data_IF_193578049120
#
_entry.id   IF_193578049120
#
_cell.length_a   1.000
_cell.length_b   1.000
_cell.length_c   1.000
_cell.angle_alpha   90.00
_cell.angle_beta   90.00
_cell.angle_gamma   90.00
#
_symmetry.space_group_name_H-M   'P 1'
#
loop_
_entity.id
_entity.type
_entity.pdbx_description
1 polymer ?
#
# COMPACT_ATOMS: atom_id res chain seq x y z
N UNK A 1 -0.16 2.28 -3.84
CA UNK A 1 0.81 2.14 -4.48
C UNK A 1 0.78 0.69 -5.78
N UNK A 2 1.53 0.89 -6.41
CA UNK A 2 1.20 -0.51 -7.69
C UNK A 2 2.68 -1.42 -7.16
N UNK A 3 3.64 -1.03 -6.26
CA UNK A 3 4.43 -1.97 -6.04
C UNK A 3 5.37 -2.56 -6.97
N UNK A 4 5.18 -1.78 -8.24
CA UNK A 4 6.20 -2.25 -9.19
C UNK A 4 7.55 -1.27 -9.26
N UNK A 5 7.69 -0.80 -9.15
CA UNK A 5 8.57 0.98 -9.20
C UNK A 5 10.04 -0.44 -9.12
N UNK A 6 10.58 -1.13 -8.06
CA UNK A 6 11.79 -2.02 -7.63
C UNK A 6 11.84 -3.11 -8.72
N UNK A 7 11.11 -3.57 -8.79
CA UNK A 7 10.73 -4.23 -9.83
C UNK A 7 10.93 -4.68 -11.58
N UNK A 8 10.21 -3.17 -11.74
CA UNK A 8 10.75 -2.84 -12.75
C UNK A 8 12.17 -2.42 -13.20
N UNK A 9 12.53 -2.03 -12.53
CA UNK A 9 13.72 -1.54 -12.81
C UNK A 9 15.08 -2.16 -12.74
N UNK A 10 14.76 -3.71 -11.90
CA UNK A 10 15.61 -5.08 -11.86
C UNK A 10 15.34 -5.73 -12.82
N UNK A 11 13.94 -5.77 -14.05
CA UNK A 11 13.22 -6.52 -14.84
C UNK A 11 14.39 -5.62 -16.02
N UNK A 12 14.07 -4.71 -16.03
CA UNK A 12 14.86 -3.47 -17.41
C UNK A 12 16.25 -3.78 -17.27
N UNK A 13 16.83 -3.75 -16.13
CA UNK A 13 18.46 -3.91 -15.85
C UNK A 13 18.81 -5.65 -16.41
N UNK A 14 18.06 -6.22 -16.49
CA UNK A 14 18.16 -7.99 -16.49
C UNK A 14 17.64 -8.28 -18.30
N UNK A 15 17.20 -7.77 -18.75
CA UNK A 15 16.79 -7.61 -19.99
C UNK A 15 17.57 -6.64 -20.76
N UNK A 16 17.99 -5.15 -20.24
CA UNK A 16 19.50 -5.09 -21.36
C UNK A 16 20.34 -5.60 -21.23
N UNK A 17 20.83 -6.06 -19.83
CA UNK A 17 22.43 -6.61 -19.23
C UNK A 17 22.54 -7.87 -19.35
N UNK A 18 21.61 -8.71 -18.96
CA UNK A 18 21.63 -9.74 -18.86
C UNK A 18 22.56 -10.14 -17.16
N UNK A 19 22.66 -9.17 -16.50
CA UNK A 19 23.02 -9.16 -15.37
C UNK A 19 22.17 -9.12 -13.57
N UNK A 20 22.55 -10.13 -13.13
CA UNK A 20 21.81 -10.05 -12.22
C UNK A 20 21.90 -9.19 -11.00
N UNK A 21 20.75 -8.69 -10.25
CA UNK A 21 20.83 -7.87 -9.08
C UNK A 21 21.51 -7.86 -7.86
N UNK A 22 22.36 -7.41 -7.51
CA UNK A 22 22.76 -8.06 -5.95
C UNK A 22 22.16 -6.80 -5.10
N UNK A 23 21.83 -7.64 -4.09
CA UNK A 23 20.74 -6.97 -2.72
C UNK A 23 22.20 -7.81 -1.59
N UNK A 24 21.98 -6.20 -0.61
CA UNK A 24 22.92 -6.37 0.71
C UNK A 24 21.99 -5.86 1.73
N UNK A 25 21.61 -6.54 2.39
CA UNK A 25 20.90 -6.19 3.91
C UNK A 25 21.35 -6.48 4.81
N UNK A 26 21.24 -5.99 5.55
CA UNK A 26 21.68 -6.11 7.27
C UNK A 26 20.15 -5.01 8.37
N UNK A 27 19.92 -6.20 8.85
CA UNK A 27 18.55 -5.83 10.21
C UNK A 27 18.85 -5.16 11.24
N UNK A 28 20.10 -6.21 11.63
CA UNK A 28 20.31 -6.39 12.79
C UNK A 28 21.97 -5.76 13.41
N UNK A 29 22.45 -5.20 11.97
CA UNK A 29 24.04 -4.88 11.97
C UNK A 29 25.11 -5.17 12.94
N UNK A 30 24.78 -6.70 12.45
CA UNK A 30 25.81 -7.90 12.87
C UNK A 30 26.09 -8.53 12.12
N UNK A 31 25.39 -9.05 11.24
CA UNK A 31 25.22 -10.18 9.95
C UNK A 31 24.42 -9.21 8.70
N UNK A 32 24.66 -9.40 7.81
CA UNK A 32 24.38 -9.51 6.12
C UNK A 32 23.98 -10.07 5.50
N UNK A 33 22.73 -10.24 4.97
CA UNK A 33 22.73 -11.02 3.51
C UNK A 33 23.35 -10.52 2.87
N UNK A 34 23.54 -11.24 1.38
CA UNK A 34 24.30 -10.77 0.15
C UNK A 34 23.49 -11.80 -0.77
N UNK A 35 23.01 -11.22 -1.72
CA UNK A 35 21.75 -11.86 -2.64
C UNK A 35 22.08 -11.58 -4.28
N UNK A 36 22.42 -12.27 -5.14
CA UNK A 36 23.19 -12.36 -6.11
C UNK A 36 21.07 -13.04 -6.89
N UNK A 37 20.90 -12.30 -7.66
CA UNK A 37 19.02 -13.02 -8.15
C UNK A 37 18.98 -12.43 -8.98
N UNK A 38 18.05 -13.14 -10.19
CA UNK A 38 17.73 -12.93 -11.45
C UNK A 38 15.82 -13.19 -10.94
N UNK A 39 14.70 -12.49 -12.01
CA UNK A 39 13.55 -12.91 -12.26
C UNK A 39 13.17 -13.99 -13.62
N UNK A 40 12.74 -14.91 -12.69
CA UNK A 40 11.80 -15.60 -14.01
C UNK A 40 10.71 -14.79 -14.02
N UNK A 41 10.45 -14.19 -15.65
CA UNK A 41 9.62 -13.40 -15.82
C UNK A 41 8.54 -14.36 -16.44
N UNK A 42 8.54 -15.36 -16.69
CA UNK A 42 7.55 -16.46 -17.08
C UNK A 42 6.23 -16.96 -15.53
N UNK A 43 7.17 -17.27 -14.08
CA UNK A 43 6.76 -17.58 -13.15
C UNK A 43 6.64 -16.52 -12.21
N UNK A 44 6.79 -15.18 -12.79
CA UNK A 44 6.85 -14.37 -11.82
C UNK A 44 7.92 -14.71 -10.47
N UNK A 45 9.22 -15.46 -10.59
CA UNK A 45 9.57 -15.57 -9.20
C UNK A 45 10.68 -15.45 -9.49
N UNK A 46 11.75 -14.68 -8.38
CA UNK A 46 12.99 -14.84 -7.88
C UNK A 46 13.43 -15.71 -8.16
N UNK A 47 15.01 -16.01 -8.96
CA UNK A 47 15.84 -17.34 -8.93
C UNK A 47 17.06 -16.31 -8.45
N UNK A 48 17.85 -17.18 -7.00
CA UNK A 48 18.69 -16.86 -6.33
C UNK A 48 19.94 -17.50 -7.05
N UNK A 49 20.89 -17.10 -7.28
CA UNK A 49 22.02 -17.67 -8.11
C UNK A 49 22.86 -17.94 -7.10
N UNK A 50 23.04 -16.85 -6.07
CA UNK A 50 23.90 -16.91 -5.12
C UNK A 50 23.23 -16.33 -3.96
N UNK A 51 24.05 -17.00 -2.64
CA UNK A 51 23.83 -16.59 -1.55
C UNK A 51 24.37 -16.08 -0.38
N UNK A 52 25.26 -15.09 0.08
CA UNK A 52 26.20 -15.30 1.14
C UNK A 52 25.84 -13.98 2.56
N UNK A 53 26.36 -15.28 3.74
CA UNK A 53 26.20 -14.51 4.99
C UNK A 53 27.68 -13.56 5.35
N UNK A 54 27.20 -12.34 5.67
CA UNK A 54 29.10 -11.78 5.89
C UNK A 54 28.19 -10.98 7.35
N UNK A 55 29.49 -10.80 8.73
CA UNK A 55 29.72 -9.98 9.67
C UNK A 55 29.62 -8.82 9.38
N UNK A 56 28.88 -7.81 9.80
CA UNK A 56 29.44 -6.51 9.25
C UNK A 56 28.55 -5.74 10.41
N UNK A 57 28.93 -4.69 10.81
CA UNK A 57 29.00 -3.53 11.81
C UNK A 57 28.05 -2.41 11.44
N UNK A 58 27.43 -2.77 10.32
CA UNK A 58 26.56 -1.82 9.40
C UNK A 58 25.01 -1.85 9.50
N UNK A 59 23.89 -1.23 9.78
CA UNK A 59 22.57 -1.61 9.79
C UNK A 59 22.22 -0.71 8.03
N UNK A 60 21.81 -1.71 7.10
CA UNK A 60 20.50 -0.72 5.96
C UNK A 60 20.49 -1.89 4.96
N UNK A 61 20.38 -0.96 3.59
CA UNK A 61 19.74 -2.03 2.43
C UNK A 61 20.21 -1.10 1.44
N UNK A 62 21.38 -2.06 0.42
CA UNK A 62 21.86 -1.77 -0.72
C UNK A 62 21.80 -2.37 -1.80
N UNK A 63 21.46 -1.98 -2.99
CA UNK A 63 20.80 -2.31 -4.05
C UNK A 63 21.63 -1.91 -5.22
N UNK A 64 22.22 -2.85 -5.98
CA UNK A 64 22.69 -2.82 -7.28
C UNK A 64 22.31 -3.55 -8.49
N UNK A 65 22.00 -2.43 -9.37
CA UNK A 65 21.37 -2.67 -10.66
C UNK A 65 21.81 -2.59 -11.53
N UNK A 66 22.69 -3.31 -13.19
CA UNK A 66 23.30 -2.79 -13.99
C UNK A 66 21.91 -2.57 -14.90
N UNK A 67 22.02 -1.78 -15.83
CA UNK A 67 21.50 -0.89 -16.75
C UNK A 67 21.83 -0.46 -17.70
N UNK A 68 21.34 -0.50 -18.97
CA UNK A 68 21.73 -0.03 -20.32
C UNK A 68 20.80 1.43 -20.44
N UNK A 69 21.30 2.70 -20.29
CA UNK A 69 21.29 4.06 -20.52
C UNK A 69 21.91 5.15 -21.22
N UNK A 70 21.31 5.91 -21.68
CA UNK A 70 21.94 7.45 -21.65
C UNK A 70 21.85 8.56 -21.04
N UNK A 71 22.90 8.41 -20.13
CA UNK A 71 23.55 9.26 -18.84
C UNK A 71 23.49 11.08 -19.32
N UNK A 72 23.79 11.36 -21.06
CA UNK A 72 24.47 12.03 -21.20
C UNK A 72 22.56 12.68 -21.48
N UNK A 73 21.91 12.36 -21.85
CA UNK A 73 20.63 12.88 -22.17
C UNK A 73 19.80 13.50 -20.52
N UNK A 74 19.75 11.98 -19.73
CA UNK A 74 19.70 12.03 -18.45
C UNK A 74 19.63 12.86 -17.25
N UNK A 75 21.09 12.78 -17.57
CA UNK A 75 22.30 13.25 -16.18
C UNK A 75 21.35 14.47 -15.34
N UNK A 76 21.29 15.77 -15.78
CA UNK A 76 20.47 17.06 -15.61
C UNK A 76 19.30 16.67 -14.98
N UNK A 77 18.43 15.97 -15.43
CA UNK A 77 16.77 15.38 -14.98
C UNK A 77 17.31 14.65 -13.55
N UNK A 78 18.44 13.35 -13.60
CA UNK A 78 18.80 12.80 -12.29
C UNK A 78 19.04 13.82 -11.08
N UNK A 79 20.08 14.44 -11.76
CA UNK A 79 20.92 15.58 -10.57
C UNK A 79 19.80 16.58 -9.96
N UNK A 80 18.53 17.05 -10.81
CA UNK A 80 17.53 18.17 -10.59
C UNK A 80 16.89 17.24 -9.49
N UNK A 81 16.18 15.89 -9.66
CA UNK A 81 15.60 14.99 -8.78
C UNK A 81 15.68 14.90 -7.61
N UNK A 82 17.58 14.97 -6.95
CA UNK A 82 18.40 14.91 -6.08
C UNK A 82 18.32 15.90 -5.27
N UNK A 83 18.50 17.12 -6.00
CA UNK A 83 18.34 18.43 -5.52
C UNK A 83 17.12 18.58 -4.88
N UNK A 84 16.01 18.35 -5.68
CA UNK A 84 14.47 18.67 -5.56
C UNK A 84 14.31 18.14 -4.20
N UNK A 85 14.39 16.78 -3.97
CA UNK A 85 14.50 15.58 -3.04
C UNK A 85 14.91 16.13 -1.70
N UNK A 86 16.20 16.81 -1.81
CA UNK A 86 16.92 16.95 -0.70
C UNK A 86 16.53 18.32 -0.31
N UNK A 87 15.49 19.10 -0.96
CA UNK A 87 14.98 20.52 -0.10
C UNK A 87 14.30 19.97 0.23
N UNK A 88 13.38 19.08 -0.07
CA UNK A 88 11.54 19.00 0.81
C UNK A 88 11.97 17.77 2.03
N UNK A 89 13.41 16.86 2.04
CA UNK A 89 13.86 16.58 3.42
C UNK A 89 15.17 17.14 4.05
N UNK A 90 14.57 18.34 4.51
CA UNK A 90 16.03 18.48 5.16
C UNK A 90 16.35 17.70 6.66
N UNK A 91 15.48 16.86 6.53
CA UNK A 91 15.87 15.84 7.82
C UNK A 91 16.72 14.42 7.59
N UNK A 92 17.39 14.42 6.36
CA UNK A 92 18.04 13.47 5.52
C UNK A 92 19.31 13.64 4.90
N UNK A 93 20.64 12.79 5.10
CA UNK A 93 21.83 13.50 4.14
C UNK A 93 21.62 12.53 3.19
N UNK A 94 21.74 13.21 1.85
CA UNK A 94 21.93 12.29 0.08
C UNK A 94 23.22 13.06 -0.82
N UNK A 95 23.76 11.78 -0.74
CA UNK A 95 25.07 12.08 -1.19
C UNK A 95 24.52 10.99 -2.83
N UNK A 96 25.28 11.45 -4.30
CA UNK A 96 24.90 11.41 -5.38
C UNK A 96 26.33 10.95 -6.02
N UNK A 97 27.34 9.93 -6.34
CA UNK A 97 28.31 10.53 -7.09
C UNK A 97 27.92 9.99 -8.56
N UNK A 98 28.40 11.10 -9.36
CA UNK A 98 28.02 11.12 -10.99
C UNK A 98 28.84 10.00 -11.83
N UNK A 99 28.69 9.39 -12.52
CA UNK A 99 29.35 8.87 -13.93
C UNK A 99 30.72 9.85 -14.08
N UNK A 100 30.35 10.84 -13.93
CA UNK A 100 31.42 12.19 -14.46
C UNK A 100 32.46 12.68 -13.78
N UNK A 101 32.42 12.07 -12.45
CA UNK A 101 33.03 11.93 -11.18
C UNK A 101 32.77 13.61 -10.70
N UNK A 102 31.21 14.41 -10.90
CA UNK A 102 31.33 14.85 -9.69
C UNK A 102 30.64 14.54 -8.62
N UNK A 103 30.62 14.86 -7.19
CA UNK A 103 30.48 14.59 -6.37
C UNK A 103 29.72 15.25 -5.25
N UNK A 104 27.95 15.00 -5.29
CA UNK A 104 27.18 16.02 -5.05
C UNK A 104 26.62 15.51 -3.42
N UNK A 105 26.43 16.18 -2.19
CA UNK A 105 26.49 15.78 -1.12
C UNK A 105 25.63 17.16 -0.60
N UNK A 106 24.48 16.73 0.14
CA UNK A 106 23.24 17.30 0.65
C UNK A 106 22.99 16.98 1.90
N UNK A 107 24.31 17.84 2.94
CA UNK A 107 23.56 17.21 4.43
C UNK A 107 22.35 17.79 4.97
N UNK A 108 22.07 16.76 6.15
CA UNK A 108 20.44 17.27 6.80
C UNK A 108 20.73 18.55 7.44
N UNK A 109 19.85 19.45 7.46
CA UNK A 109 19.82 20.50 8.06
C UNK A 109 19.21 20.65 9.59
N UNK A 110 18.30 19.80 9.53
CA UNK A 110 17.14 19.42 10.91
C UNK A 110 17.29 18.28 11.32
N UNK A 111 17.42 17.91 12.92
CA UNK A 111 17.74 16.90 13.07
C UNK A 111 16.26 16.04 13.86
N UNK A 112 15.25 17.07 13.53
CA UNK A 112 14.05 16.13 14.13
C UNK A 112 13.38 15.23 12.54
N UNK A 113 12.94 14.44 13.19
CA UNK A 113 12.11 13.52 12.02
C UNK A 113 10.18 14.09 12.47
N UNK A 114 10.11 14.13 11.05
CA UNK A 114 8.21 14.26 11.23
C UNK A 114 7.72 12.82 11.69
N UNK A 115 6.27 12.74 12.05
CA UNK A 115 5.68 11.95 12.28
C UNK A 115 5.75 11.09 11.53
N UNK A 116 5.66 9.49 11.75
CA UNK A 116 5.83 8.64 10.79
C UNK A 116 4.24 8.21 10.16
N UNK A 117 3.78 8.04 9.14
CA UNK A 117 2.48 7.93 8.62
C UNK A 117 1.90 6.56 8.90
N UNK A 118 0.53 6.54 9.66
CA UNK A 118 -0.10 5.15 10.21
C UNK A 118 -0.90 5.19 9.26
N UNK A 119 -1.15 3.96 9.33
CA UNK A 119 -2.34 3.22 8.48
C UNK A 119 -3.62 3.24 8.82
N UNK A 120 -3.93 3.69 7.72
CA UNK A 120 -6.13 4.23 8.47
C UNK A 120 -7.11 3.52 7.60
N UNK A 121 -8.02 3.15 8.18
CA UNK A 121 -9.22 2.67 7.31
C UNK A 121 -9.93 3.60 6.24
N UNK A 122 -9.94 2.79 5.31
CA UNK A 122 -10.15 3.49 4.41
C UNK A 122 -11.56 4.43 4.44
N UNK A 123 -11.98 5.65 3.99
CA UNK A 123 -12.72 6.59 4.23
C UNK A 123 -14.05 6.22 2.97
N UNK A 124 -15.17 6.41 3.51
CA UNK A 124 -16.38 5.85 2.54
C UNK A 124 -16.36 6.08 1.73
N UNK A 125 -16.14 7.50 1.43
CA UNK A 125 -16.27 8.45 0.20
C UNK A 125 -15.74 7.97 -0.77
N UNK A 126 -14.57 6.97 -0.70
CA UNK A 126 -13.32 6.94 -1.75
C UNK A 126 -13.73 5.63 -1.88
N UNK A 127 -14.33 4.52 -1.46
CA UNK A 127 -14.52 3.11 -1.60
C UNK A 127 -15.24 2.51 -3.09
N UNK A 128 -14.23 1.68 -3.78
CA UNK A 128 -15.44 1.11 -4.87
C UNK A 128 -15.76 -0.09 -4.33
N UNK A 129 -16.40 -0.54 -5.61
CA UNK A 129 -17.38 -1.67 -5.25
C UNK A 129 -16.84 -2.70 -4.78
N UNK A 130 -15.04 -2.86 -5.94
CA UNK A 130 -14.28 -4.15 -5.93
C UNK A 130 -13.54 -4.13 -4.30
N UNK A 131 -13.62 -2.88 -3.78
CA UNK A 131 -12.78 -2.80 -2.36
C UNK A 131 -13.78 -3.33 -1.41
N UNK A 132 -15.28 -2.97 -1.36
CA UNK A 132 -15.89 -3.44 -1.01
C UNK A 132 -15.94 -4.91 -0.88
N UNK A 133 -15.71 -5.64 -1.74
CA UNK A 133 -16.01 -6.69 -2.19
C UNK A 133 -15.12 -7.71 -1.46
N UNK A 134 -13.40 -7.03 -1.67
CA UNK A 134 -12.28 -7.46 -1.11
C UNK A 134 -12.38 -7.74 0.43
N UNK A 135 -13.05 -6.18 0.83
CA UNK A 135 -13.51 -6.43 2.53
C UNK A 135 -14.32 -7.54 3.04
N UNK A 136 -15.22 -7.44 1.72
CA UNK A 136 -15.96 -8.41 2.66
C UNK A 136 -15.58 -10.02 2.61
N UNK A 137 -14.95 -10.60 1.55
CA UNK A 137 -13.88 -11.41 1.30
C UNK A 137 -12.86 -11.96 2.65
N UNK A 138 -12.22 -11.04 2.86
CA UNK A 138 -11.23 -10.82 4.13
C UNK A 138 -12.19 -11.15 5.45
N UNK A 139 -13.22 -10.70 5.48
CA UNK A 139 -13.89 -10.70 7.14
C UNK A 139 -14.59 -11.65 6.95
N UNK A 140 -14.72 -12.47 8.31
CA UNK A 140 -15.02 -14.01 8.23
C UNK A 140 -16.40 -13.87 8.77
N UNK A 141 -17.38 -12.45 8.29
CA UNK A 141 -18.64 -12.48 8.66
C UNK A 141 -19.16 -11.89 6.76
N UNK A 142 -20.20 -13.25 6.46
CA UNK A 142 -20.47 -13.16 5.25
C UNK A 142 -21.78 -12.06 5.52
N UNK A 143 -22.02 -11.13 4.43
CA UNK A 143 -23.23 -10.75 4.31
C UNK A 143 -24.70 -11.35 4.48
N UNK A 144 -25.71 -11.60 5.47
CA UNK A 144 -26.55 -12.13 5.47
C UNK A 144 -27.69 -11.96 4.44
N UNK A 145 -27.80 -12.97 3.72
CA UNK A 145 -28.79 -12.80 2.89
C UNK A 145 -30.13 -11.76 2.92
N UNK A 146 -30.85 -11.51 2.40
CA UNK A 146 -31.86 -10.74 2.59
C UNK A 146 -33.46 -11.17 2.14
N UNK A 147 -33.81 -12.12 3.19
CA UNK A 147 -34.92 -13.20 3.10
C UNK A 147 -35.47 -12.50 4.26
N UNK A 148 -37.31 -13.09 4.09
CA UNK A 148 -38.10 -12.66 4.47
C UNK A 148 -37.89 -12.53 6.26
N UNK A 149 -37.03 -13.40 7.00
CA UNK A 149 -36.47 -13.95 7.91
C UNK A 149 -35.48 -12.57 8.42
N UNK A 150 -34.63 -12.08 7.38
CA UNK A 150 -33.49 -11.04 8.13
C UNK A 150 -34.61 -10.22 8.12
N UNK A 151 -35.77 -9.13 7.25
CA UNK A 151 -36.62 -8.40 7.05
C UNK A 151 -37.44 -8.65 8.13
N UNK A 152 -38.08 -9.59 8.70
CA UNK A 152 -38.57 -9.63 9.88
C UNK A 152 -37.93 -9.58 11.16
N UNK A 153 -36.32 -9.61 11.23
CA UNK A 153 -35.62 -9.53 12.21
C UNK A 153 -35.53 -8.29 12.13
N UNK A 154 -35.13 -7.33 11.05
CA UNK A 154 -34.98 -5.71 10.52
C UNK A 154 -35.90 -5.34 11.15
N UNK A 155 -37.45 -5.42 10.83
CA UNK A 155 -38.54 -4.77 11.31
C UNK A 155 -38.53 -4.98 13.47
N UNK A 156 -38.44 -6.14 13.54
CA UNK A 156 -38.20 -6.47 14.62
C UNK A 156 -37.62 -5.54 15.81
N UNK A 157 -36.25 -5.36 15.02
CA UNK A 157 -35.48 -4.83 15.73
C UNK A 157 -35.42 -3.19 15.71
N UNK A 158 -35.92 -2.68 14.77
CA UNK A 158 -36.09 -1.51 14.40
C UNK A 158 -37.78 -0.83 14.91
N UNK A 159 -38.75 -1.86 15.38
CA UNK A 159 -39.69 -1.55 16.05
C UNK A 159 -40.43 -1.09 15.07
N UNK A 160 -40.66 -1.62 14.01
CA UNK A 160 -41.44 -1.27 12.63
C UNK A 160 -42.94 -2.19 13.19
N UNK A 161 -43.92 -1.44 13.13
CA UNK A 161 -45.32 -2.54 13.20
C UNK A 161 -45.54 -2.97 11.44
N UNK A 162 -46.21 -3.31 10.64
CA UNK A 162 -46.35 -3.63 9.70
C UNK A 162 -47.36 -2.77 8.76
N UNK A 163 -46.65 -1.24 9.12
CA UNK A 163 -46.82 0.01 7.91
C UNK A 163 -45.78 -0.20 7.16
N UNK A 164 -45.79 0.28 5.98
CA UNK A 164 -45.10 0.96 4.75
C UNK A 164 -44.25 2.41 5.14
N UNK A 165 -42.99 2.00 5.66
CA UNK A 165 -42.58 3.23 6.09
C UNK A 165 -41.66 3.90 4.88
N UNK A 166 -41.84 5.19 4.65
CA UNK A 166 -40.56 6.13 4.24
C UNK A 166 -39.27 5.66 4.08
N UNK A 167 -38.58 5.54 2.92
CA UNK A 167 -36.93 5.53 3.22
C UNK A 167 -36.57 6.35 4.20
N UNK A 168 -36.85 7.71 4.50
CA UNK A 168 -36.13 8.52 5.27
C UNK A 168 -36.66 8.00 6.70
N UNK A 169 -37.48 7.69 6.80
CA UNK A 169 -37.80 7.32 8.57
C UNK A 169 -37.45 5.84 9.08
N UNK A 170 -36.84 4.83 8.18
CA UNK A 170 -36.03 4.05 8.47
C UNK A 170 -34.87 4.99 8.75
N UNK A 171 -34.61 5.30 7.93
CA UNK A 171 -33.06 5.83 8.20
C UNK A 171 -32.70 6.85 9.47
N UNK A 172 -33.63 7.66 9.43
CA UNK A 172 -33.95 8.30 11.14
C UNK A 172 -33.85 7.18 12.28
N UNK A 173 -34.74 6.43 12.33
CA UNK A 173 -34.97 5.57 13.35
C UNK A 173 -33.83 4.49 13.44
N UNK A 174 -32.82 4.34 12.59
CA UNK A 174 -31.88 3.51 12.33
C UNK A 174 -30.71 4.06 13.23
N UNK A 175 -30.29 5.17 12.53
CA UNK A 175 -29.64 6.35 13.03
C UNK A 175 -30.02 6.34 14.97
N UNK A 176 -31.11 6.46 14.84
CA UNK A 176 -31.29 6.68 16.79
C UNK A 176 -31.17 5.29 17.17
N UNK A 177 -31.44 3.97 17.28
CA UNK A 177 -30.80 2.50 17.71
C UNK A 177 -29.05 2.11 17.19
N UNK A 178 -28.59 2.88 16.38
CA UNK A 178 -27.46 2.38 15.97
C UNK A 178 -26.70 1.78 16.67
N UNK A 179 -26.35 1.76 18.15
CA UNK A 179 -25.79 1.34 19.00
C UNK A 179 -26.48 0.19 19.10
N UNK A 180 -27.08 -0.32 19.29
CA UNK A 180 -28.17 -1.80 20.23
C UNK A 180 -28.79 -2.36 19.11
N UNK A 181 -28.51 -2.23 17.76
CA UNK A 181 -29.01 -3.31 16.49
C UNK A 181 -27.46 -4.02 16.31
N UNK A 182 -28.37 -5.31 15.90
CA UNK A 182 -27.36 -6.97 15.65
C UNK A 182 -26.34 -6.30 14.72
N UNK A 183 -25.75 -6.62 14.32
CA UNK A 183 -24.58 -6.50 13.35
C UNK A 183 -24.81 -6.48 12.04
N UNK A 184 -25.27 -8.12 11.39
CA UNK A 184 -26.33 -8.31 10.45
C UNK A 184 -27.58 -6.93 10.25
N UNK A 185 -27.76 -6.90 11.15
CA UNK A 185 -29.21 -5.60 11.10
C UNK A 185 -28.59 -4.14 10.84
N UNK A 186 -27.01 -3.78 11.08
CA UNK A 186 -26.66 -2.63 10.79
C UNK A 186 -26.15 -2.63 9.17
N UNK A 187 -25.31 -4.01 9.08
CA UNK A 187 -24.87 -4.36 7.78
C UNK A 187 -26.00 -4.08 6.23
N UNK A 188 -27.46 -4.27 6.72
CA UNK A 188 -28.05 -4.24 5.55
C UNK A 188 -28.84 -2.89 5.91
N UNK A 189 -28.92 -2.31 6.68
CA UNK A 189 -29.09 -0.74 6.70
C UNK A 189 -28.01 -0.04 6.18
N UNK A 190 -26.84 -0.16 6.73
CA UNK A 190 -25.87 0.80 5.57
C UNK A 190 -26.01 0.18 4.33
N UNK A 191 -26.09 -0.77 4.08
CA UNK A 191 -25.97 -1.06 2.65
C UNK A 191 -27.23 -0.08 1.59
N UNK A 192 -28.65 -0.36 2.46
CA UNK A 192 -29.86 0.63 1.71
C UNK A 192 -29.62 2.15 2.29
N UNK A 193 -28.88 2.29 3.02
CA UNK A 193 -28.59 4.33 3.11
C UNK A 193 -27.75 4.35 1.82
N UNK A 194 -26.61 3.41 1.38
CA UNK A 194 -25.66 3.66 0.19
C UNK A 194 -26.39 2.91 -1.14
N UNK A 195 -27.05 2.24 -1.26
CA UNK A 195 -27.73 2.20 -2.31
C UNK A 195 -28.89 3.25 -2.88
N UNK A 196 -29.34 4.30 -1.90
CA UNK A 196 -30.46 5.07 -1.87
C UNK A 196 -31.77 3.93 -2.44
N UNK A 197 -32.18 2.86 -2.02
CA UNK A 197 -33.32 2.04 -2.24
C UNK A 197 -34.41 1.69 -1.15
N UNK A 198 -35.13 2.34 -1.37
CA UNK A 198 -36.58 1.79 -0.63
C UNK A 198 -36.94 0.58 -0.97
N UNK A 199 -37.69 -0.04 0.07
CA UNK A 199 -37.82 -1.52 0.12
C UNK A 199 -39.18 -1.11 -0.59
#
# INVERSE_FOLDING_TARGET
MFGLGATMAILYGQITTNKPVIVKSSTDGKIQDEYEMLLDIQKNKPVILKHETKEVSKFGLSVSICLEGDYAKAGTKIRDYVYQTSLITPYATITFDDPKGEKYRYTKVIRTMPPSPTIIRPHPHGIDVETIRRMLLDTHYQIPAVDDNMISKVRKELGLANKNLSHSEIMDKTQKKWKSLTRPVRIVMALMSFFKNGF
#
